data_IF_633014177251
#
_entry.id   IF_633014177251
#
_cell.length_a   1.000
_cell.length_b   1.000
_cell.length_c   1.000
_cell.angle_alpha   90.00
_cell.angle_beta   90.00
_cell.angle_gamma   90.00
#
_symmetry.space_group_name_H-M   'P 1'
#
loop_
_entity.id
_entity.type
_entity.pdbx_description
1 polymer ?
#
# COMPACT_ATOMS: atom_id res chain seq x y z
N UNK A 1 24.30 -2.97 7.57
CA UNK A 1 23.20 -2.27 8.37
C UNK A 1 21.65 -2.85 7.57
N UNK A 2 20.71 -2.48 9.14
CA UNK A 2 19.00 -3.10 8.71
C UNK A 2 18.61 -1.63 7.74
N UNK A 3 17.91 -2.51 6.91
CA UNK A 3 16.79 -1.56 6.14
C UNK A 3 16.26 -0.89 6.52
N UNK A 4 15.91 -1.24 7.79
CA UNK A 4 15.02 -0.16 9.05
C UNK A 4 16.22 1.34 9.31
N UNK A 5 17.26 1.01 9.04
CA UNK A 5 18.40 1.85 9.63
C UNK A 5 18.53 2.80 8.70
N UNK A 6 18.79 2.40 7.34
CA UNK A 6 18.87 3.01 6.28
C UNK A 6 18.36 3.55 5.03
N UNK A 7 17.45 2.59 5.06
CA UNK A 7 16.34 2.47 3.62
C UNK A 7 17.32 1.32 2.95
N UNK A 8 16.70 1.78 1.40
CA UNK A 8 17.36 1.04 0.37
C UNK A 8 18.24 2.02 0.27
N UNK A 9 19.66 1.41 0.00
CA UNK A 9 20.73 2.51 0.08
C UNK A 9 20.84 2.47 -1.61
N UNK A 10 21.06 3.74 -2.55
CA UNK A 10 21.42 3.97 -3.92
C UNK A 10 20.06 4.27 -4.65
N UNK A 11 19.49 5.44 -4.37
CA UNK A 11 18.21 5.75 -4.61
C UNK A 11 17.50 6.21 -6.43
N UNK A 12 18.63 6.36 -6.83
CA UNK A 12 18.55 6.80 -8.37
C UNK A 12 18.36 5.93 -9.54
N UNK A 13 19.68 5.13 -9.83
CA UNK A 13 20.30 4.18 -10.81
C UNK A 13 19.20 2.91 -10.59
N UNK A 14 19.16 2.41 -8.82
CA UNK A 14 18.65 1.01 -8.79
C UNK A 14 17.22 1.18 -9.20
N UNK A 15 16.46 2.45 -8.92
CA UNK A 15 15.04 2.48 -9.09
C UNK A 15 14.72 2.38 -10.20
N UNK A 16 14.89 3.14 -11.44
CA UNK A 16 14.62 2.49 -12.99
C UNK A 16 15.15 1.52 -13.51
N UNK A 17 16.20 1.07 -13.36
CA UNK A 17 16.66 -0.07 -13.03
C UNK A 17 15.32 -1.37 -12.50
N UNK A 18 15.31 -1.11 -11.28
CA UNK A 18 14.78 -1.56 -10.77
C UNK A 18 13.20 -2.53 -11.32
N UNK A 19 12.42 -1.06 -11.40
CA UNK A 19 11.20 -0.99 -12.52
C UNK A 19 11.30 -1.74 -13.59
N UNK A 20 12.47 -1.42 -14.08
CA UNK A 20 12.58 -2.18 -15.10
C UNK A 20 12.79 -3.46 -15.50
N UNK A 21 13.66 -4.32 -14.94
CA UNK A 21 14.00 -5.13 -14.64
C UNK A 21 13.17 -6.03 -13.46
N UNK A 22 12.71 -5.65 -12.41
CA UNK A 22 11.42 -6.17 -11.70
C UNK A 22 10.52 -6.24 -12.62
N UNK A 23 9.75 -5.25 -14.02
CA UNK A 23 9.01 -5.83 -14.76
C UNK A 23 9.64 -7.03 -15.96
N UNK A 24 11.05 -7.10 -16.10
CA UNK A 24 11.49 -8.12 -16.82
C UNK A 24 11.40 -9.86 -15.72
N UNK A 25 11.95 -9.34 -14.50
CA UNK A 25 11.76 -10.45 -14.05
C UNK A 25 10.21 -10.90 -13.38
N UNK A 26 9.33 -9.97 -13.37
CA UNK A 26 8.17 -10.36 -13.44
C UNK A 26 7.11 -11.17 -14.80
N UNK A 27 7.82 -10.66 -15.66
CA UNK A 27 7.32 -11.58 -16.69
C UNK A 27 8.33 -12.57 -17.26
N UNK A 28 9.41 -13.21 -16.53
CA UNK A 28 9.81 -14.78 -16.17
C UNK A 28 8.77 -15.20 -15.25
N UNK A 29 7.51 -16.13 -15.83
CA UNK A 29 6.93 -16.81 -14.98
C UNK A 29 7.41 -18.25 -14.99
N UNK A 30 8.55 -18.81 -15.74
CA UNK A 30 9.49 -19.88 -15.79
C UNK A 30 10.96 -20.12 -16.01
N UNK A 31 11.54 -20.17 -15.22
CA UNK A 31 13.19 -20.31 -15.14
C UNK A 31 13.71 -21.17 -15.73
N UNK A 32 12.86 -22.32 -16.90
CA UNK A 32 13.39 -23.15 -17.83
C UNK A 32 13.65 -22.39 -19.03
N UNK A 33 12.97 -21.54 -19.29
CA UNK A 33 12.74 -20.62 -20.44
C UNK A 33 12.01 -19.01 -20.54
N UNK A 34 13.02 -18.25 -20.26
CA UNK A 34 12.67 -17.11 -19.63
C UNK A 34 12.90 -16.25 -20.98
N UNK A 35 14.02 -16.03 -22.13
CA UNK A 35 13.92 -15.73 -23.11
C UNK A 35 12.29 -15.67 -23.94
N UNK A 36 11.73 -16.84 -24.13
CA UNK A 36 10.72 -17.01 -25.32
C UNK A 36 9.68 -16.31 -24.28
N UNK A 37 9.86 -16.17 -22.85
CA UNK A 37 8.35 -15.48 -22.47
C UNK A 37 8.55 -14.14 -22.17
N UNK A 38 9.97 -13.61 -22.16
CA UNK A 38 9.58 -12.11 -22.31
C UNK A 38 9.48 -11.69 -23.96
N UNK A 39 9.69 -12.56 -25.33
CA UNK A 39 9.55 -12.05 -26.08
C UNK A 39 8.03 -12.55 -26.35
N UNK A 40 7.18 -13.69 -25.74
CA UNK A 40 5.62 -13.67 -25.85
C UNK A 40 4.97 -12.28 -25.56
N UNK A 41 5.82 -11.58 -24.00
CA UNK A 41 5.20 -10.94 -23.36
C UNK A 41 5.28 -9.31 -24.23
N UNK A 42 6.77 -9.24 -24.87
CA UNK A 42 6.63 -7.88 -25.87
C UNK A 42 5.58 -8.16 -26.61
N UNK A 43 5.65 -9.40 -27.70
CA UNK A 43 4.57 -9.33 -28.77
C UNK A 43 3.06 -9.06 -28.12
N UNK A 44 2.61 -10.10 -27.28
CA UNK A 44 1.26 -9.15 -26.59
C UNK A 44 1.05 -7.85 -25.80
N UNK A 45 2.27 -7.04 -25.94
CA UNK A 45 2.15 -5.51 -25.29
C UNK A 45 2.00 -4.90 -26.33
N UNK A 46 2.50 -5.19 -27.80
CA UNK A 46 2.29 -4.53 -28.98
C UNK A 46 1.26 -4.63 -29.54
N UNK A 47 0.90 -6.19 -29.30
CA UNK A 47 -0.87 -6.14 -29.96
C UNK A 47 -1.70 -5.25 -29.26
N UNK A 48 -1.65 -5.55 -28.27
CA UNK A 48 -2.61 -4.72 -26.96
C UNK A 48 -2.70 -3.10 -27.92
N UNK A 49 -1.51 -2.70 -27.68
CA UNK A 49 -1.03 -1.57 -27.89
C UNK A 49 -2.09 -0.78 -29.47
N UNK A 50 -1.45 -2.05 -30.40
CA UNK A 50 -2.33 -2.29 -31.49
C UNK A 50 -3.93 -2.13 -31.77
N UNK A 51 -4.41 -2.75 -30.86
CA UNK A 51 -5.65 -3.33 -30.68
C UNK A 51 -6.23 -1.68 -30.20
N UNK A 52 -5.48 -1.42 -28.85
CA UNK A 52 -5.91 0.17 -28.63
C UNK A 52 -6.14 1.50 -29.81
N UNK A 53 -4.99 1.10 -30.38
CA UNK A 53 -4.86 2.35 -31.45
C UNK A 53 -6.40 1.80 -32.66
N UNK A 54 -6.20 0.62 -32.96
CA UNK A 54 -7.32 0.26 -33.91
C UNK A 54 -8.79 0.34 -33.70
N UNK A 55 -9.21 0.26 -32.37
CA UNK A 55 -10.35 0.09 -31.77
C UNK A 55 -10.41 1.28 -30.75
N UNK A 56 -9.71 2.52 -30.63
CA UNK A 56 -9.82 3.71 -30.02
C UNK A 56 -10.13 3.52 -28.56
N UNK A 57 -9.67 2.65 -28.00
CA UNK A 57 -10.08 2.29 -26.61
C UNK A 57 -9.24 3.23 -25.34
N UNK A 58 -9.78 3.47 -24.42
CA UNK A 58 -8.71 4.21 -23.50
C UNK A 58 -8.17 3.15 -22.61
N UNK A 59 -7.13 4.08 -21.52
CA UNK A 59 -6.94 2.82 -20.87
C UNK A 59 -8.04 2.15 -19.96
N UNK A 60 -8.78 3.07 -19.33
CA UNK A 60 -10.04 2.46 -18.23
C UNK A 60 -10.68 1.41 -18.74
N UNK A 61 -11.03 1.15 -20.26
CA UNK A 61 -11.96 0.32 -20.55
C UNK A 61 -11.49 -0.91 -20.58
N UNK A 62 -10.09 -1.54 -20.26
CA UNK A 62 -9.40 -2.36 -20.01
C UNK A 62 -9.04 -2.81 -18.72
N UNK A 63 -9.08 -1.44 -17.78
CA UNK A 63 -8.95 -1.73 -16.16
C UNK A 63 -10.42 -1.87 -16.07
N UNK A 64 -11.00 -3.06 -15.87
CA UNK A 64 -12.20 -3.73 -15.67
C UNK A 64 -12.67 -2.91 -14.25
N UNK A 65 -14.10 -2.82 -13.88
CA UNK A 65 -14.68 -2.34 -12.65
C UNK A 65 -14.43 -1.27 -11.94
N UNK A 66 -14.74 0.06 -12.16
CA UNK A 66 -15.07 1.27 -11.52
C UNK A 66 -15.90 0.48 -9.96
N UNK A 67 -14.96 1.34 -8.94
CA UNK A 67 -15.38 0.89 -7.68
C UNK A 67 -14.78 -0.30 -6.35
N UNK A 68 -13.88 -0.96 -7.38
CA UNK A 68 -12.57 -1.79 -6.35
C UNK A 68 -11.37 -1.18 -6.71
N UNK A 69 -10.38 -0.87 -5.49
CA UNK A 69 -9.37 0.13 -5.96
C UNK A 69 -8.43 -1.38 -5.27
N UNK A 70 -8.86 -2.15 -4.88
CA UNK A 70 -8.23 -3.00 -4.20
C UNK A 70 -8.25 -4.52 -3.82
N UNK A 71 -7.74 -5.33 -4.17
CA UNK A 71 -7.91 -6.54 -3.54
C UNK A 71 -7.18 -7.11 -2.63
N UNK A 72 -8.00 -8.30 -1.62
CA UNK A 72 -7.37 -8.35 -0.63
C UNK A 72 -6.49 -10.00 -0.41
N UNK A 73 -5.07 -10.83 -0.52
CA UNK A 73 -4.99 -12.00 -0.81
C UNK A 73 -4.35 -12.39 0.11
N UNK A 74 -4.70 -14.20 0.62
CA UNK A 74 -4.27 -14.70 1.06
C UNK A 74 -2.43 -14.31 1.59
N UNK A 75 -2.03 -14.68 2.80
CA UNK A 75 -2.71 -15.17 4.50
C UNK A 75 -3.69 -14.15 4.62
N UNK A 76 -4.73 -14.77 5.39
CA UNK A 76 -6.30 -14.22 6.39
C UNK A 76 -6.05 -14.67 7.41
N UNK A 77 -6.50 -13.87 8.47
CA UNK A 77 -6.94 -14.24 9.95
C UNK A 77 -8.34 -13.53 10.43
N UNK A 78 -9.60 -14.32 10.10
CA UNK A 78 -10.62 -13.70 10.48
C UNK A 78 -10.86 -12.89 11.52
N UNK A 79 -10.30 -13.77 12.54
CA UNK A 79 -10.72 -13.08 14.20
C UNK A 79 -9.15 -12.75 14.79
N UNK A 80 -8.65 -11.84 13.98
CA UNK A 80 -7.58 -11.45 14.72
C UNK A 80 -8.20 -9.80 15.58
N UNK A 81 -6.97 -10.28 17.13
CA UNK A 81 -7.44 -9.14 18.29
C UNK A 81 -6.60 -8.19 17.81
N UNK A 82 -7.06 -7.33 17.86
CA UNK A 82 -6.43 -6.02 17.93
C UNK A 82 -5.51 -5.49 19.25
N UNK A 83 -4.19 -5.65 19.59
CA UNK A 83 -3.43 -5.03 20.86
C UNK A 83 -3.82 -3.34 20.64
N UNK A 84 -3.96 -3.50 22.38
CA UNK A 84 -4.23 -1.92 22.78
C UNK A 84 -3.51 -1.15 22.29
N UNK A 85 -2.12 -1.04 21.88
CA UNK A 85 -1.06 -0.07 21.06
C UNK A 85 -1.57 0.22 19.55
N UNK A 86 -2.18 -1.03 18.86
CA UNK A 86 -2.37 -0.87 17.47
C UNK A 86 -4.03 -0.27 17.20
N UNK A 87 -4.86 -0.79 18.20
CA UNK A 87 -6.04 -0.27 18.55
C UNK A 87 -6.08 1.99 18.87
N UNK A 88 -4.93 1.76 19.39
CA UNK A 88 -4.83 3.75 19.92
C UNK A 88 -4.52 4.35 18.29
N UNK A 89 -3.31 3.62 17.67
CA UNK A 89 -2.90 3.82 16.89
C UNK A 89 -4.44 3.87 15.43
N UNK A 90 -4.93 3.39 15.33
CA UNK A 90 -6.49 3.06 14.66
C UNK A 90 -7.24 3.97 15.30
N UNK A 91 -7.28 4.22 16.35
CA UNK A 91 -8.04 5.98 16.99
C UNK A 91 -7.33 6.81 16.59
N UNK A 92 -6.53 6.62 16.44
CA UNK A 92 -5.48 8.62 16.22
C UNK A 92 -5.47 8.80 14.60
N UNK A 93 -5.62 7.57 13.55
CA UNK A 93 -5.76 7.85 12.66
C UNK A 93 -7.51 8.61 12.37
N UNK A 94 -8.40 7.46 13.05
CA UNK A 94 -9.67 7.65 12.39
C UNK A 94 -9.88 8.94 12.93
N UNK A 95 -9.82 9.31 13.83
CA UNK A 95 -10.15 10.72 14.62
C UNK A 95 -9.51 11.82 13.41
N UNK A 96 -8.54 11.52 13.03
CA UNK A 96 -8.06 12.33 11.87
C UNK A 96 -8.94 12.24 10.71
N UNK A 97 -9.53 11.87 10.08
CA UNK A 97 -10.14 11.17 9.15
C UNK A 97 -11.87 11.92 9.76
N UNK A 98 -12.84 11.50 10.43
CA UNK A 98 -13.94 11.46 11.10
C UNK A 98 -13.85 13.02 11.77
N UNK A 99 -13.26 14.32 11.42
CA UNK A 99 -13.43 15.78 11.65
C UNK A 99 -13.04 15.20 13.52
N UNK A 100 -11.98 16.23 13.79
CA UNK A 100 -11.52 16.49 15.47
C UNK A 100 -12.53 16.66 16.14
N UNK A 101 -13.73 16.82 15.94
CA UNK A 101 -14.64 16.91 17.11
C UNK A 101 -15.36 16.18 17.89
N UNK A 102 -14.80 14.84 17.10
CA UNK A 102 -15.12 13.46 17.88
C UNK A 102 -13.85 13.06 19.02
N UNK A 103 -14.58 12.73 20.63
CA UNK A 103 -13.77 12.04 21.36
C UNK A 103 -13.28 10.87 21.10
N UNK A 104 -11.63 10.00 21.47
CA UNK A 104 -10.84 9.47 21.27
C UNK A 104 -12.17 8.01 21.91
N UNK A 105 -12.52 8.29 23.36
CA UNK A 105 -13.23 7.68 24.12
C UNK A 105 -14.22 6.84 23.22
N UNK A 106 -15.01 7.85 22.29
CA UNK A 106 -16.33 7.07 21.52
C UNK A 106 -15.79 6.05 19.98
N UNK A 107 -14.70 6.70 19.49
CA UNK A 107 -14.21 5.92 18.21
C UNK A 107 -13.65 4.81 19.01
N UNK A 108 -13.01 4.48 20.40
CA UNK A 108 -12.36 3.25 20.33
C UNK A 108 -13.61 2.73 20.92
N UNK A 109 -14.84 2.74 21.18
CA UNK A 109 -16.04 2.23 21.82
C UNK A 109 -16.72 1.33 21.16
N UNK A 110 -16.86 2.16 19.16
CA UNK A 110 -16.92 1.79 17.93
C UNK A 110 -16.47 1.02 17.41
N UNK A 111 -15.08 0.82 17.50
CA UNK A 111 -13.91 -0.18 17.15
C UNK A 111 -14.19 -1.26 17.08
N UNK A 112 -14.43 -2.13 16.76
CA UNK A 112 -14.37 -3.78 16.93
C UNK A 112 -13.08 -4.20 17.64
N UNK A 113 -12.95 -5.19 18.67
CA UNK A 113 -11.90 -5.71 19.25
C UNK A 113 -11.61 -6.66 17.97
N UNK A 114 -12.29 -7.33 17.48
CA UNK A 114 -11.69 -8.24 16.74
C UNK A 114 -12.01 -7.89 15.05
N UNK A 115 -11.06 -7.90 13.93
CA UNK A 115 -11.32 -7.41 12.87
C UNK A 115 -10.09 -8.79 12.05
N UNK A 116 -10.78 -8.45 10.88
CA UNK A 116 -10.06 -9.44 9.70
C UNK A 116 -8.86 -9.12 9.77
N UNK A 117 -7.59 -9.44 9.39
CA UNK A 117 -6.17 -9.05 9.35
C UNK A 117 -5.40 -9.89 7.88
N UNK A 118 -5.35 -9.23 6.99
CA UNK A 118 -4.76 -9.40 6.05
C UNK A 118 -3.36 -9.23 5.58
N UNK A 119 -2.38 -10.50 5.17
CA UNK A 119 -1.25 -9.96 4.96
C UNK A 119 -0.72 -9.59 3.40
N UNK A 120 -1.51 -9.99 2.18
CA UNK A 120 -1.50 -9.30 1.05
C UNK A 120 -2.20 -8.53 0.55
N UNK A 121 -2.27 -7.42 -0.14
CA UNK A 121 -3.37 -6.22 -0.90
C UNK A 121 -2.27 -6.27 -2.37
N UNK A 122 -3.43 -6.82 -3.12
CA UNK A 122 -3.40 -6.27 -4.68
C UNK A 122 -4.17 -4.61 -4.81
N UNK A 123 -3.73 -4.02 -5.31
CA UNK A 123 -4.16 -2.42 -6.46
C UNK A 123 -4.73 -3.47 -7.48
N UNK A 124 -6.12 -3.00 -7.61
CA UNK A 124 -6.66 -3.36 -9.04
C UNK A 124 -6.09 -2.51 -10.54
N UNK A 125 -6.02 -3.43 -11.28
CA UNK A 125 -4.80 -3.10 -12.30
C UNK A 125 -3.21 -2.79 -12.41
N UNK A 126 -2.63 -2.73 -11.38
CA UNK A 126 -1.29 -3.13 -10.59
C UNK A 126 -1.11 -4.94 -10.77
N UNK A 127 0.01 -5.19 -11.20
CA UNK A 127 0.36 -6.55 -11.00
C UNK A 127 0.97 -6.95 -9.74
N UNK A 128 2.21 -5.89 -9.24
CA UNK A 128 2.22 -6.48 -7.78
C UNK A 128 1.72 -6.64 -6.76
N UNK A 129 1.65 -7.50 -5.99
CA UNK A 129 0.92 -7.38 -4.56
C UNK A 129 2.13 -7.18 -4.07
N UNK A 130 1.55 -6.56 -2.34
CA UNK A 130 2.23 -5.80 -1.35
C UNK A 130 1.77 -6.59 -0.51
N UNK A 131 3.12 -7.37 0.03
CA UNK A 131 3.27 -8.57 1.27
C UNK A 131 3.60 -7.79 2.33
N UNK A 132 2.92 -7.90 3.79
CA UNK A 132 3.22 -7.33 5.16
C UNK A 132 4.00 -8.13 5.54
N UNK A 133 5.11 -7.53 6.10
CA UNK A 133 5.79 -8.74 7.01
C UNK A 133 5.09 -9.96 8.08
N UNK A 134 4.00 -9.84 8.62
CA UNK A 134 3.76 -10.91 9.15
C UNK A 134 2.86 -12.04 8.19
N UNK A 135 2.25 -11.39 6.59
CA UNK A 135 2.67 -12.80 5.54
C UNK A 135 3.95 -13.32 5.23
N UNK A 136 5.30 -12.50 5.69
CA UNK A 136 6.44 -12.40 4.86
C UNK A 136 6.85 -13.99 6.03
N UNK A 137 6.93 -13.46 7.13
CA UNK A 137 7.03 -14.53 8.25
C UNK A 137 6.34 -15.68 8.31
N UNK A 138 5.39 -15.95 7.43
CA UNK A 138 4.43 -17.29 7.10
C UNK A 138 5.12 -18.23 5.93
N UNK A 139 5.28 -17.24 4.76
CA UNK A 139 5.24 -17.62 3.25
C UNK A 139 6.53 -17.64 2.65
N UNK A 140 7.74 -16.88 3.09
CA UNK A 140 8.94 -16.56 2.80
C UNK A 140 10.22 -17.28 3.79
N UNK A 141 10.53 -18.70 3.16
CA UNK A 141 11.62 -19.56 3.40
C UNK A 141 13.03 -18.77 3.05
N UNK A 142 12.47 -17.41 2.24
CA UNK A 142 13.58 -16.65 1.38
C UNK A 142 13.98 -15.40 2.47
N UNK A 143 14.71 -15.46 3.63
CA UNK A 143 15.12 -14.46 4.36
C UNK A 143 15.60 -13.06 3.50
N UNK A 144 16.07 -13.22 1.89
CA UNK A 144 16.32 -12.85 1.34
C UNK A 144 15.70 -11.72 0.58
N UNK A 145 14.48 -11.98 0.15
CA UNK A 145 13.55 -10.82 -0.10
C UNK A 145 12.22 -10.26 0.65
N UNK A 146 12.76 -9.34 1.23
CA UNK A 146 11.58 -8.92 2.23
C UNK A 146 10.25 -7.94 1.38
N UNK A 147 9.27 -7.92 1.18
CA UNK A 147 8.67 -7.09 0.16
C UNK A 147 7.58 -6.26 1.21
N UNK A 148 7.68 -6.63 2.22
CA UNK A 148 6.53 -5.87 3.44
C UNK A 148 7.29 -4.00 3.07
N UNK A 149 8.42 -3.82 2.69
CA UNK A 149 8.73 -1.79 2.90
C UNK A 149 7.55 -1.47 1.63
N UNK A 150 7.05 -0.30 2.13
CA UNK A 150 6.27 0.45 1.22
C UNK A 150 6.61 1.77 1.27
N UNK A 151 6.40 2.70 0.19
CA UNK A 151 6.41 3.85 -0.15
C UNK A 151 5.36 4.49 0.36
N UNK A 152 5.21 5.41 0.73
CA UNK A 152 3.71 6.15 1.19
C UNK A 152 4.08 7.58 0.94
N UNK A 153 3.44 8.40 0.29
CA UNK A 153 2.90 9.46 -0.21
C UNK A 153 2.07 10.29 0.49
N UNK A 154 2.19 11.48 1.19
CA UNK A 154 1.74 12.26 2.46
C UNK A 154 1.54 13.30 2.37
N UNK A 155 0.70 14.27 2.30
CA UNK A 155 1.00 15.76 2.50
C UNK A 155 0.78 16.26 4.02
N UNK A 156 2.30 16.76 4.02
CA UNK A 156 2.54 16.89 5.21
C UNK A 156 2.12 18.54 5.31
N UNK A 157 1.71 19.13 6.23
CA UNK A 157 1.98 20.79 6.85
C UNK A 157 3.11 20.94 7.13
N UNK A 158 4.15 21.63 6.36
CA UNK A 158 5.27 22.71 6.45
C UNK A 158 5.02 24.12 7.00
N UNK A 159 5.51 24.22 7.65
CA UNK A 159 5.43 25.92 8.02
C UNK A 159 6.38 26.71 7.35
N UNK A 160 5.98 27.33 6.09
CA UNK A 160 6.31 28.12 5.31
C UNK A 160 7.69 29.34 5.88
N UNK A 161 8.47 29.96 5.28
CA UNK A 161 9.64 30.99 5.61
C UNK A 161 8.53 32.18 5.72
N UNK A 162 7.40 32.39 5.68
CA UNK A 162 6.71 33.72 5.78
C UNK A 162 5.72 33.18 7.01
N UNK A 163 5.83 32.07 7.55
CA UNK A 163 4.62 31.76 8.69
C UNK A 163 3.16 31.10 8.25
N UNK A 164 3.11 31.07 7.13
CA UNK A 164 2.25 30.41 6.38
C UNK A 164 2.26 29.08 6.90
N UNK A 165 1.07 27.93 6.64
CA UNK A 165 1.15 26.65 6.88
C UNK A 165 1.36 26.21 4.78
N UNK A 166 1.86 25.47 4.50
CA UNK A 166 2.21 25.16 3.11
C UNK A 166 1.53 23.66 3.23
N UNK A 167 1.23 22.98 2.46
CA UNK A 167 0.96 21.74 2.13
C UNK A 167 1.71 20.68 0.95
N UNK A 168 2.89 20.31 1.57
CA UNK A 168 3.84 19.94 0.79
C UNK A 168 3.82 17.75 0.76
N UNK A 169 3.23 17.43 0.06
CA UNK A 169 3.78 15.72 -0.59
C UNK A 169 4.76 15.77 -0.40
N UNK A 170 4.83 15.02 0.32
CA UNK A 170 6.23 14.16 1.24
C UNK A 170 6.11 12.61 1.01
N UNK A 171 7.58 12.50 0.63
CA UNK A 171 7.42 10.73 0.39
C UNK A 171 7.91 10.23 1.80
N UNK A 172 7.40 9.35 2.23
CA UNK A 172 7.64 8.36 3.58
C UNK A 172 7.92 6.69 3.27
N UNK A 173 9.01 5.93 3.88
CA UNK A 173 9.30 4.71 3.87
C UNK A 173 9.11 4.09 5.07
N UNK A 174 7.94 2.88 4.91
CA UNK A 174 7.74 2.50 5.91
C UNK A 174 7.41 0.88 6.18
N UNK A 175 7.73 0.01 6.48
CA UNK A 175 6.94 -1.50 6.98
C UNK A 175 5.83 -1.51 6.78
N UNK A 176 4.79 -2.30 6.12
CA UNK A 176 4.19 -2.35 6.38
C UNK A 176 4.14 -4.02 7.12
N UNK A 177 2.91 -4.26 7.70
CA UNK A 177 2.80 -5.35 8.79
C UNK A 177 1.62 -6.19 8.29
N UNK A 178 0.45 -5.23 8.55
CA UNK A 178 -0.46 -6.03 7.48
C UNK A 178 -1.67 -5.02 7.38
N UNK A 179 -2.72 -5.68 6.91
CA UNK A 179 -4.11 -4.49 6.87
C UNK A 179 -5.20 -5.05 7.23
N UNK A 180 -5.39 -4.20 8.44
CA UNK A 180 -6.68 -4.45 8.99
C UNK A 180 -7.95 -4.24 8.02
N UNK A 181 -9.15 -5.13 8.23
CA UNK A 181 -10.18 -4.97 7.28
C UNK A 181 -11.44 -4.62 8.63
N UNK A 182 -11.53 -3.51 8.60
CA UNK A 182 -12.35 -2.89 10.00
C UNK A 182 -13.63 -2.44 9.46
N UNK A 183 -15.13 -3.00 10.20
CA UNK A 183 -16.08 -2.45 9.55
C UNK A 183 -16.70 -1.40 11.45
N UNK A 184 -16.44 0.05 10.53
CA UNK A 184 -16.92 0.44 11.42
C UNK A 184 -18.68 0.64 11.65
N UNK A 185 -19.45 0.50 12.23
CA UNK A 185 -21.20 0.39 12.88
C UNK A 185 -21.47 1.90 12.34
N UNK A 186 -22.78 2.25 11.64
CA UNK A 186 -23.24 3.25 11.22
C UNK A 186 -23.99 3.56 13.01
N UNK A 187 -23.31 4.98 13.53
CA UNK A 187 -23.88 5.41 14.63
C UNK A 187 -23.35 7.24 14.35
N UNK A 188 -24.73 7.41 14.38
CA UNK A 188 -25.27 9.25 14.46
C UNK A 188 -24.20 9.95 15.26
N UNK A 189 -23.49 9.18 16.15
CA UNK A 189 -22.64 9.59 17.23
C UNK A 189 -21.44 10.05 16.82
N UNK A 190 -21.11 9.21 15.55
CA UNK A 190 -19.74 9.37 14.55
C UNK A 190 -19.84 9.83 13.67
N UNK A 191 -21.37 10.32 13.04
CA UNK A 191 -21.91 11.03 11.73
C UNK A 191 -21.30 9.72 10.53
N UNK A 192 -21.78 8.69 10.79
CA UNK A 192 -21.86 7.36 10.26
C UNK A 192 -22.90 6.61 9.89
N UNK A 193 -23.73 7.21 8.18
CA UNK A 193 -25.22 6.94 8.39
C UNK A 193 -25.31 5.04 7.97
N UNK A 194 -24.43 4.71 7.48
CA UNK A 194 -24.19 3.06 7.34
C UNK A 194 -23.06 2.80 7.91
N UNK A 195 -23.08 1.50 7.65
CA UNK A 195 -21.75 0.49 8.07
C UNK A 195 -20.83 0.67 6.91
N UNK A 196 -19.49 1.34 7.48
CA UNK A 196 -18.21 1.70 6.92
C UNK A 196 -17.42 0.70 6.75
N UNK A 197 -17.14 -0.15 6.25
CA UNK A 197 -16.03 -0.94 5.51
C UNK A 197 -14.53 -0.28 5.74
N UNK A 198 -14.08 -0.14 6.01
CA UNK A 198 -12.29 0.20 5.90
C UNK A 198 -11.15 -0.82 5.74
N UNK A 199 -10.17 -0.19 4.72
CA UNK A 199 -9.18 -1.19 4.83
C UNK A 199 -7.56 -0.18 5.46
N UNK A 200 -7.32 -0.53 6.45
CA UNK A 200 -6.26 0.39 7.37
C UNK A 200 -5.22 -0.20 7.41
N UNK A 201 -4.42 -0.18 6.83
CA UNK A 201 -2.76 -0.31 7.14
C UNK A 201 -2.05 -0.28 8.36
N UNK A 202 -1.13 -0.89 9.08
CA UNK A 202 -0.48 -0.90 10.11
C UNK A 202 1.16 -0.60 9.67
N UNK A 203 1.28 0.48 9.96
CA UNK A 203 2.66 0.47 9.30
C UNK A 203 3.94 1.11 10.08
N UNK A 204 5.41 0.77 10.74
CA UNK A 204 6.44 1.37 10.87
C UNK A 204 6.73 2.38 9.83
N UNK A 205 6.99 3.20 10.48
CA UNK A 205 8.00 4.57 9.23
C UNK A 205 9.50 3.90 9.57
N UNK A 206 10.15 3.62 8.72
CA UNK A 206 11.54 3.99 8.55
C UNK A 206 12.34 4.78 9.10
N UNK A 207 13.39 4.76 10.19
CA UNK A 207 14.16 6.05 10.37
C UNK A 207 15.27 6.47 9.09
N UNK A 208 14.66 6.62 8.19
CA UNK A 208 15.54 6.89 7.29
C UNK A 208 15.33 8.63 6.68
N UNK A 209 16.21 9.68 7.02
CA UNK A 209 16.10 11.35 7.05
C UNK A 209 16.03 11.43 5.68
N UNK A 210 15.56 11.27 4.50
CA UNK A 210 15.46 10.69 3.50
C UNK A 210 14.19 11.15 2.53
N UNK A 211 14.20 12.25 2.54
CA UNK A 211 12.61 13.53 1.51
C UNK A 211 13.44 12.90 0.17
N UNK A 212 12.79 11.65 -0.56
CA UNK A 212 13.05 11.21 -1.46
C UNK A 212 12.53 12.27 -2.75
N UNK A 213 12.29 13.38 -2.18
CA UNK A 213 11.42 14.08 -3.22
C UNK A 213 12.88 15.27 -3.56
N UNK A 214 14.16 15.08 -2.64
CA UNK A 214 14.82 16.24 -3.01
C UNK A 214 15.54 16.14 -4.42
N UNK A 215 15.43 16.55 -5.31
CA UNK A 215 15.95 17.08 -6.53
C UNK A 215 17.30 17.75 -5.89
N UNK A 216 18.18 17.15 -5.40
CA UNK A 216 19.39 18.01 -5.58
C UNK A 216 20.30 18.27 -7.13
#
# INVERSE_FOLDING_TARGET
>A
MSIVNSGPSDTQWEFAGERKMGFVARSIKSRRFPFSQLSNLILRTEQLKMARYLYNLSEKDLEGREGVTAVMRAPFELKYTLDDSERRALVAYLRTLLNKRISMAKIEAALPKTCMRAGKVRVLGERPSICGSWAASRYSRDKHHDSSFVRLELTVARLGQDGGVEEVPTCFYAQLHYIAHVTLLGDSSLDLDNNKEQLLALVSICDCDGDATEKK
#
